data_IF_298629883145
#
_entry.id   IF_298629883145
#
_cell.length_a   1.000
_cell.length_b   1.000
_cell.length_c   1.000
_cell.angle_alpha   90.00
_cell.angle_beta   90.00
_cell.angle_gamma   90.00
#
_symmetry.space_group_name_H-M   'P 1'
#
loop_
_entity.id
_entity.type
_entity.pdbx_description
1 polymer ?
#
# COMPACT_ATOMS: atom_id res chain seq x y z
N UNK A 1 -2.84 -13.29 -17.45
CA UNK A 1 -4.15 -13.45 -16.96
C UNK A 1 -4.07 -14.42 -17.01
N UNK A 2 -5.43 -14.46 -15.79
CA UNK A 2 -5.98 -15.85 -15.04
C UNK A 2 -6.49 -16.86 -15.82
N UNK A 3 -7.61 -16.23 -16.66
CA UNK A 3 -7.81 -16.75 -17.86
C UNK A 3 -7.77 -17.54 -18.95
N UNK A 4 -6.39 -17.12 -19.58
CA UNK A 4 -5.29 -17.00 -20.60
C UNK A 4 -4.70 -18.67 -19.70
N UNK A 5 -4.23 -18.14 -18.36
CA UNK A 5 -3.64 -19.75 -17.62
C UNK A 5 -4.22 -21.08 -17.75
N UNK A 6 -5.81 -20.89 -17.57
CA UNK A 6 -7.17 -21.70 -17.32
C UNK A 6 -7.36 -22.38 -18.86
N UNK A 7 -7.47 -21.33 -20.22
CA UNK A 7 -7.97 -21.86 -21.23
C UNK A 7 -6.51 -22.58 -21.57
N UNK A 8 -5.35 -22.38 -21.34
CA UNK A 8 -4.14 -22.99 -21.88
C UNK A 8 -3.59 -23.94 -20.58
N UNK A 9 -3.32 -24.14 -19.89
CA UNK A 9 -3.26 -25.40 -18.70
C UNK A 9 -4.26 -25.81 -17.99
N UNK A 10 -5.35 -25.59 -18.28
CA UNK A 10 -6.37 -26.18 -17.63
C UNK A 10 -7.30 -25.86 -16.00
N UNK A 11 -8.34 -26.11 -16.05
CA UNK A 11 -8.61 -25.49 -14.41
C UNK A 11 -7.63 -26.01 -12.89
N UNK A 12 -6.96 -27.21 -13.19
CA UNK A 12 -6.19 -27.50 -12.23
C UNK A 12 -4.78 -26.95 -11.98
N UNK A 13 -4.44 -25.90 -12.84
CA UNK A 13 -3.00 -25.27 -12.73
C UNK A 13 -3.74 -23.84 -12.34
N UNK A 14 -4.89 -23.51 -12.63
CA UNK A 14 -5.38 -22.28 -12.14
C UNK A 14 -5.67 -22.21 -10.79
N UNK A 15 -6.40 -23.09 -10.15
CA UNK A 15 -6.12 -23.43 -8.94
C UNK A 15 -5.02 -23.55 -7.91
N UNK A 16 -4.07 -24.12 -8.72
CA UNK A 16 -2.75 -23.56 -7.79
C UNK A 16 -1.79 -22.43 -7.93
N UNK A 17 -2.22 -21.74 -8.81
CA UNK A 17 -2.41 -19.89 -9.05
C UNK A 17 -2.62 -19.58 -8.05
N UNK A 18 -4.26 -19.78 -7.50
CA UNK A 18 -5.07 -19.27 -6.87
C UNK A 18 -4.71 -19.16 -4.74
N UNK A 19 -4.17 -20.80 -4.62
CA UNK A 19 -3.85 -21.45 -3.96
C UNK A 19 -2.63 -20.42 -3.66
N UNK A 20 -1.38 -20.39 -3.94
CA UNK A 20 -0.31 -19.91 -4.53
C UNK A 20 -0.40 -18.29 -4.22
N UNK A 21 -1.35 -17.60 -4.59
CA UNK A 21 -2.23 -16.17 -4.30
C UNK A 21 -2.19 -16.04 -3.01
N UNK A 22 -3.12 -17.33 -2.41
CA UNK A 22 -4.19 -16.63 -1.01
C UNK A 22 -2.99 -16.79 -0.08
N UNK A 23 -1.76 -17.65 -0.36
CA UNK A 23 -0.84 -18.02 0.72
C UNK A 23 0.21 -16.72 0.63
N UNK A 24 0.68 -16.22 -0.50
CA UNK A 24 1.58 -15.13 -0.27
C UNK A 24 0.44 -13.96 0.08
N UNK A 25 -0.45 -13.45 0.28
CA UNK A 25 -1.28 -12.27 0.94
C UNK A 25 -1.41 -12.88 2.29
N UNK A 26 -1.75 -13.94 2.65
CA UNK A 26 -1.77 -14.08 4.16
C UNK A 26 -0.34 -13.60 4.82
N UNK A 27 0.74 -14.20 4.11
CA UNK A 27 2.18 -13.87 4.07
C UNK A 27 2.55 -12.28 4.26
N UNK A 28 1.28 -11.68 3.79
CA UNK A 28 1.70 -9.99 4.01
C UNK A 28 1.09 -9.86 4.86
N UNK A 29 0.21 -10.19 5.53
CA UNK A 29 -0.92 -9.44 6.17
C UNK A 29 -0.69 -9.90 7.86
N UNK A 30 -1.41 -8.98 8.69
CA UNK A 30 -1.33 -9.45 10.01
C UNK A 30 -2.86 -10.40 10.57
N UNK A 31 -2.49 -11.53 11.46
CA UNK A 31 -3.63 -12.02 12.13
C UNK A 31 -4.92 -11.65 11.79
N UNK A 32 -5.01 -10.34 12.53
CA UNK A 32 -6.31 -9.58 12.85
C UNK A 32 -6.85 -8.98 11.54
N UNK A 33 -5.97 -9.11 10.07
CA UNK A 33 -6.56 -8.57 8.95
C UNK A 33 -7.68 -10.15 8.22
N UNK A 34 -8.03 -9.26 7.36
CA UNK A 34 -9.36 -10.49 6.59
C UNK A 34 -8.53 -10.42 5.25
N UNK A 35 -8.07 -11.90 4.40
CA UNK A 35 -8.03 -11.95 3.01
C UNK A 35 -9.03 -13.13 2.98
N UNK A 36 -9.99 -12.48 2.13
CA UNK A 36 -11.55 -13.45 1.62
C UNK A 36 -11.13 -13.07 -0.38
N UNK A 37 -11.51 -14.16 -0.89
CA UNK A 37 -11.89 -14.84 -2.48
C UNK A 37 -13.15 -14.34 -2.09
N UNK A 38 -13.28 -13.61 -3.49
CA UNK A 38 -14.96 -13.33 -4.31
C UNK A 38 -15.37 -13.93 -5.42
N UNK A 39 -14.58 -14.40 -6.26
CA UNK A 39 -14.60 -15.43 -7.24
C UNK A 39 -13.50 -15.08 -7.83
N UNK A 40 -13.24 -16.28 -9.10
CA UNK A 40 -12.40 -15.96 -10.42
C UNK A 40 -10.89 -15.80 -9.86
N UNK A 41 -10.56 -14.53 -10.06
CA UNK A 41 -8.88 -14.23 -9.76
C UNK A 41 -8.77 -12.93 -8.61
N UNK A 42 -10.23 -13.18 -8.26
CA UNK A 42 -10.56 -11.72 -7.61
C UNK A 42 -10.65 -11.57 -5.58
N UNK A 43 -9.66 -11.29 -5.08
CA UNK A 43 -9.30 -11.32 -3.50
C UNK A 43 -9.80 -9.97 -3.47
N UNK A 44 -9.99 -10.02 -1.82
CA UNK A 44 -10.24 -8.83 -1.08
C UNK A 44 -9.43 -8.92 0.44
N UNK A 45 -8.46 -8.17 0.74
CA UNK A 45 -7.98 -7.91 2.12
C UNK A 45 -8.87 -6.11 2.61
N UNK A 46 -8.92 -7.24 3.90
CA UNK A 46 -9.42 -5.83 4.76
C UNK A 46 -8.53 -5.68 6.21
N UNK A 47 -8.19 -4.44 6.04
CA UNK A 47 -7.32 -4.15 7.04
C UNK A 47 -8.05 -3.77 8.43
N UNK A 48 -7.43 -4.22 9.58
CA UNK A 48 -7.87 -3.50 10.56
C UNK A 48 -7.45 -2.79 12.12
N UNK A 49 -7.20 -1.70 12.54
CA UNK A 49 -6.50 -1.19 13.43
C UNK A 49 -5.61 -0.42 12.20
N UNK A 50 -6.29 0.54 11.32
CA UNK A 50 -4.97 1.57 10.85
C UNK A 50 -5.54 2.87 11.51
N UNK A 51 -4.28 3.84 11.18
CA UNK A 51 -4.45 5.14 12.09
C UNK A 51 -5.91 5.75 12.03
N UNK A 52 -6.48 6.42 12.78
CA UNK A 52 -7.86 7.30 13.06
C UNK A 52 -7.71 8.58 11.87
N UNK A 53 -5.88 9.03 11.88
CA UNK A 53 -6.22 10.38 10.58
C UNK A 53 -6.08 9.65 9.40
N UNK A 54 -6.72 9.89 8.93
CA UNK A 54 -6.96 9.49 7.21
C UNK A 54 -5.15 9.21 6.30
N UNK A 55 -5.01 10.79 6.40
CA UNK A 55 -3.70 10.36 5.60
C UNK A 55 -2.43 9.51 6.01
N UNK A 56 -2.64 9.39 7.15
CA UNK A 56 -1.71 8.20 8.13
C UNK A 56 -2.63 6.51 7.21
N UNK A 57 -3.62 6.60 8.27
CA UNK A 57 -4.46 4.97 7.78
C UNK A 57 -3.89 5.13 5.73
N UNK A 58 -4.11 5.54 4.80
CA UNK A 58 -4.02 5.75 3.60
C UNK A 58 -2.67 5.51 3.19
N UNK A 59 -1.25 6.04 4.24
CA UNK A 59 -0.19 5.75 3.59
C UNK A 59 0.57 4.24 4.33
N UNK A 60 -0.28 3.70 5.30
CA UNK A 60 -0.54 2.42 6.02
C UNK A 60 -0.87 1.52 4.78
N UNK A 61 -1.81 1.64 4.57
CA UNK A 61 -2.34 1.13 2.94
C UNK A 61 -1.64 0.54 1.98
N UNK A 62 -1.19 1.87 1.64
CA UNK A 62 -0.01 1.95 0.45
C UNK A 62 1.03 1.22 0.78
N UNK A 63 1.44 1.26 1.88
CA UNK A 63 3.03 0.74 2.37
C UNK A 63 2.48 -1.22 1.80
N UNK A 64 1.13 -1.44 2.66
CA UNK A 64 0.90 -2.78 2.76
C UNK A 64 0.64 -3.31 1.43
N UNK A 65 -0.59 -2.68 0.62
CA UNK A 65 -0.47 -2.99 -1.11
C UNK A 65 0.69 -2.70 -2.04
N UNK A 66 2.04 -2.08 -2.03
CA UNK A 66 2.91 -2.25 -2.49
C UNK A 66 3.87 -3.36 -2.07
N UNK A 67 3.66 -4.27 -0.92
CA UNK A 67 4.44 -5.09 -0.24
C UNK A 67 3.72 -6.52 -0.78
N UNK A 68 2.27 -6.51 -1.06
CA UNK A 68 1.70 -7.24 -1.82
C UNK A 68 2.01 -7.64 -3.44
N UNK A 69 1.97 -6.19 -3.68
CA UNK A 69 2.40 -6.08 -5.19
C UNK A 69 3.27 -7.16 -5.58
N UNK A 70 4.57 -6.67 -4.34
CA UNK A 70 6.02 -7.04 -4.44
C UNK A 70 6.12 -8.59 -4.56
N UNK A 71 5.45 -8.95 -3.41
CA UNK A 71 5.20 -10.75 -3.50
C UNK A 71 4.33 -11.18 -4.57
N UNK A 72 3.20 -10.64 -5.19
CA UNK A 72 2.60 -11.68 -6.35
C UNK A 72 3.54 -11.42 -6.99
N UNK A 73 4.13 -10.84 -7.82
CA UNK A 73 5.23 -10.14 -8.86
C UNK A 73 6.28 -11.55 -8.97
N UNK A 74 6.75 -12.09 -7.77
CA UNK A 74 7.75 -13.15 -7.71
C UNK A 74 7.01 -14.46 -8.43
N UNK A 75 7.86 -15.33 -8.87
CA UNK A 75 7.57 -15.85 -9.92
C UNK A 75 6.59 -17.01 -9.03
N UNK A 76 5.69 -17.70 -9.68
CA UNK A 76 5.36 -19.06 -9.36
C UNK A 76 5.63 -20.26 -10.07
N UNK A 77 5.79 -20.99 -9.53
CA UNK A 77 6.07 -22.92 -10.18
C UNK A 77 4.71 -22.93 -9.96
N UNK A 78 4.12 -23.54 -11.15
CA UNK A 78 3.14 -23.99 -11.14
C UNK A 78 3.31 -25.56 -12.00
N UNK A 79 2.94 -26.87 -11.68
CA UNK A 79 2.98 -27.87 -12.30
C UNK A 79 4.23 -28.21 -13.51
N UNK A 80 5.42 -27.51 -12.24
CA UNK A 80 7.02 -27.78 -13.05
C UNK A 80 7.33 -26.84 -13.90
N UNK A 81 6.91 -25.31 -14.50
CA UNK A 81 6.54 -24.21 -15.38
C UNK A 81 6.71 -22.76 -14.42
N UNK A 82 7.71 -21.80 -14.55
CA UNK A 82 7.38 -20.85 -13.98
C UNK A 82 6.46 -19.70 -14.75
N UNK A 83 6.10 -19.06 -14.29
CA UNK A 83 4.66 -18.44 -14.58
C UNK A 83 5.19 -17.27 -13.95
N UNK A 84 4.82 -15.97 -14.53
CA UNK A 84 4.71 -14.16 -14.12
C UNK A 84 3.45 -13.74 -14.13
N UNK A 85 2.77 -13.37 -13.04
CA UNK A 85 1.44 -12.57 -13.15
C UNK A 85 1.82 -11.58 -12.08
N UNK A 86 1.30 -10.27 -12.17
CA UNK A 86 0.80 -9.43 -11.39
C UNK A 86 -0.57 -8.97 -11.41
N UNK A 87 -0.32 -7.89 -10.14
CA UNK A 87 -1.98 -7.42 -9.50
C UNK A 87 -2.27 -6.23 -9.99
N UNK A 88 -3.31 -5.64 -9.98
CA UNK A 88 -4.07 -4.51 -9.79
C UNK A 88 -4.92 -4.51 -8.50
N UNK A 89 -4.52 -3.10 -7.64
CA UNK A 89 -5.06 -3.22 -6.11
C UNK A 89 -6.27 -1.73 -6.23
N UNK A 90 -7.21 -1.92 -5.53
CA UNK A 90 -7.99 -1.20 -5.74
C UNK A 90 -8.02 -0.90 -4.14
N UNK A 91 -8.07 0.75 -3.57
CA UNK A 91 -8.06 0.95 -2.42
C UNK A 91 -8.99 1.49 -2.00
N UNK A 92 -9.73 1.77 -0.84
CA UNK A 92 -10.73 2.35 -0.03
C UNK A 92 -10.73 2.42 1.59
N UNK A 93 -10.98 3.17 2.18
CA UNK A 93 -11.07 3.48 3.43
C UNK A 93 -12.57 3.47 3.96
N UNK A 94 -12.36 2.70 4.93
CA UNK A 94 -14.08 2.98 5.23
C UNK A 94 -14.54 3.92 6.46
N UNK A 95 -14.99 4.70 6.12
CA UNK A 95 -15.24 6.14 6.64
C UNK A 95 -16.27 5.94 7.57
N UNK A 96 -16.21 5.43 8.99
CA UNK A 96 -17.65 5.04 9.99
C UNK A 96 -18.97 5.63 9.70
N UNK A 97 -19.28 4.24 9.65
CA UNK A 97 -20.87 4.02 9.77
C UNK A 97 -22.12 4.24 8.56
N UNK A 98 -21.32 4.72 7.94
CA UNK A 98 -22.87 4.78 6.81
C UNK A 98 -22.45 4.10 5.27
N UNK A 99 -21.36 3.41 4.66
CA UNK A 99 -21.29 2.97 4.04
C UNK A 99 -21.51 1.79 3.81
N UNK A 100 -22.38 1.17 2.83
CA UNK A 100 -22.64 -0.15 2.97
C UNK A 100 -21.65 -1.12 2.02
N UNK A 101 -21.43 -2.30 2.57
CA UNK A 101 -20.07 -3.35 2.29
C UNK A 101 -20.57 -3.11 0.70
N UNK A 102 -22.14 -3.57 0.27
CA UNK A 102 -21.75 -2.83 -1.46
C UNK A 102 -21.10 -2.06 -1.62
N UNK A 103 -21.43 -0.83 -1.45
CA UNK A 103 -21.01 0.12 -1.73
C UNK A 103 -19.43 0.74 -1.98
N UNK A 104 -19.10 0.14 -0.74
CA UNK A 104 -17.46 0.02 -0.51
C UNK A 104 -16.90 -1.02 -1.38
N UNK A 105 -17.23 -1.96 -1.77
CA UNK A 105 -16.67 -2.91 -3.07
C UNK A 105 -16.71 -2.11 -3.89
N UNK A 106 -18.09 -1.47 -4.31
CA UNK A 106 -17.70 -1.15 -6.12
C UNK A 106 -16.96 0.17 -5.79
N UNK A 107 -16.49 0.90 -4.95
CA UNK A 107 -15.19 2.17 -4.37
C UNK A 107 -14.18 1.29 -4.98
N UNK A 108 -13.84 0.25 -4.29
CA UNK A 108 -12.70 -0.34 -4.56
C UNK A 108 -12.85 -1.16 -5.96
N UNK A 109 -13.47 -1.63 -6.63
CA UNK A 109 -13.24 -2.36 -7.93
C UNK A 109 -13.34 -1.34 -8.68
N UNK A 110 -14.14 0.18 -8.82
CA UNK A 110 -13.58 1.67 -9.60
C UNK A 110 -12.27 1.74 -9.19
N UNK A 111 -11.30 1.63 -8.02
CA UNK A 111 -9.86 2.16 -7.70
C UNK A 111 -9.21 1.04 -8.61
N UNK A 112 -9.72 -0.28 -8.61
CA UNK A 112 -9.08 -1.07 -9.33
C UNK A 112 -8.94 -0.89 -10.89
N UNK A 113 -9.89 -0.99 -11.29
CA UNK A 113 -10.20 -0.77 -12.48
C UNK A 113 -9.24 0.27 -13.09
N UNK A 114 -9.56 2.04 -12.50
CA UNK A 114 -8.36 3.14 -12.96
C UNK A 114 -6.65 2.31 -12.67
N UNK A 115 -6.35 1.08 -11.68
CA UNK A 115 -5.10 0.85 -11.39
C UNK A 115 -4.64 -0.60 -12.93
N UNK A 116 -5.68 -0.64 -13.02
CA UNK A 116 -5.88 -1.89 -14.47
C UNK A 116 -5.49 -0.71 -16.02
N UNK A 117 -6.14 -0.01 -15.85
CA UNK A 117 -6.16 0.90 -16.84
C UNK A 117 -4.64 2.35 -17.15
N UNK A 118 -4.12 1.90 -15.36
CA UNK A 118 -3.04 2.50 -15.37
C UNK A 118 -1.62 1.93 -15.75
N UNK A 119 -2.11 0.97 -16.47
CA UNK A 119 -0.57 0.21 -16.77
C UNK A 119 -0.66 -1.56 -16.16
N UNK A 120 -1.41 -1.51 -14.94
CA UNK A 120 -1.71 -2.19 -14.32
C UNK A 120 -0.88 -2.49 -13.32
N UNK A 121 -0.55 -3.75 -12.54
CA UNK A 121 1.01 -4.06 -11.60
C UNK A 121 1.10 -2.75 -10.91
N UNK A 122 0.02 -2.14 -10.34
CA UNK A 122 -0.14 -1.01 -9.44
C UNK A 122 -0.96 -0.68 -8.56
N UNK A 123 -1.23 0.21 -7.71
CA UNK A 123 -2.36 0.20 -6.95
C UNK A 123 -3.15 1.56 -6.88
N UNK A 124 -4.40 1.97 -6.76
CA UNK A 124 -4.87 3.49 -7.09
C UNK A 124 -5.95 3.12 -5.73
N UNK A 125 -6.40 4.51 -5.26
CA UNK A 125 -7.50 4.87 -4.13
C UNK A 125 -8.54 5.32 -4.84
N UNK A 126 -9.25 4.99 -4.25
CA UNK A 126 -10.92 5.35 -4.88
C UNK A 126 -10.85 6.97 -4.52
N UNK A 127 -10.64 7.56 -3.45
CA UNK A 127 -10.71 8.91 -3.27
C UNK A 127 -9.36 9.74 -3.95
N UNK A 128 -9.68 10.51 -4.89
CA UNK A 128 -8.40 11.23 -5.54
C UNK A 128 -7.42 12.41 -4.82
N UNK A 129 -8.32 12.56 -3.78
CA UNK A 129 -7.64 13.57 -2.18
C UNK A 129 -6.68 12.54 -1.48
N UNK A 130 -6.96 11.54 -1.00
CA UNK A 130 -5.88 10.60 -0.40
C UNK A 130 -5.43 9.82 -1.34
N UNK A 131 -5.43 10.13 -2.64
CA UNK A 131 -4.72 9.77 -3.70
C UNK A 131 -3.65 10.64 -3.59
N UNK A 132 -3.57 11.59 -3.94
CA UNK A 132 -2.88 12.93 -3.90
C UNK A 132 -1.84 13.05 -2.42
N UNK A 133 -2.59 12.90 -1.44
CA UNK A 133 -1.85 12.68 0.14
C UNK A 133 -0.84 11.65 0.12
N UNK A 134 -1.38 10.55 -0.33
CA UNK A 134 -0.04 9.37 -0.45
C UNK A 134 1.18 9.90 -1.33
N UNK A 135 0.68 10.10 -2.69
CA UNK A 135 2.01 10.62 -3.67
C UNK A 135 2.79 11.61 -2.73
N UNK A 136 1.98 13.12 -2.27
CA UNK A 136 2.71 13.88 -1.52
C UNK A 136 4.01 13.69 -0.29
N UNK A 137 3.15 12.58 0.51
CA UNK A 137 4.35 12.05 1.31
C UNK A 137 5.66 11.12 0.91
N UNK A 138 5.38 10.37 -0.32
CA UNK A 138 6.16 10.02 -1.07
C UNK A 138 7.33 10.31 -1.49
N UNK A 139 6.60 11.63 -2.12
CA UNK A 139 7.92 12.37 -2.89
C UNK A 139 8.45 13.23 -1.50
N UNK A 140 8.13 13.85 -0.52
CA UNK A 140 8.54 14.29 0.67
C UNK A 140 9.43 13.33 1.21
N UNK A 141 9.29 12.31 1.68
CA UNK A 141 10.53 11.21 1.96
C UNK A 141 11.22 10.96 1.28
N UNK A 142 11.40 11.12 -0.33
CA UNK A 142 12.33 10.70 -1.17
C UNK A 142 13.21 11.97 -1.24
N UNK A 143 12.90 13.30 -0.98
CA UNK A 143 13.17 14.54 -0.87
C UNK A 143 14.30 14.82 0.38
N UNK A 144 13.62 14.05 1.36
CA UNK A 144 14.81 14.12 2.67
C UNK A 144 15.08 12.59 2.52
N UNK A 145 15.26 12.45 2.00
CA UNK A 145 16.46 11.12 1.62
C UNK A 145 17.67 11.89 0.72
N UNK A 146 17.32 12.44 -0.03
CA UNK A 146 18.21 12.66 -0.90
C UNK A 146 18.83 14.43 -0.27
N UNK A 147 17.68 14.70 0.51
CA UNK A 147 18.79 15.87 1.52
C UNK A 147 19.46 15.92 2.69
N UNK A 148 19.46 14.51 2.78
CA UNK A 148 20.42 13.95 3.64
C UNK A 148 22.25 13.60 3.13
N UNK A 149 21.31 12.91 1.70
CA UNK A 149 22.91 12.22 1.52
C UNK A 149 23.58 13.40 0.45
N UNK A 150 22.76 14.63 0.16
CA UNK A 150 22.98 16.22 0.02
C UNK A 150 23.89 16.80 0.77
N UNK A 151 23.85 16.77 2.11
CA UNK A 151 23.81 17.42 3.41
C UNK A 151 23.44 18.81 3.12
N UNK A 152 22.14 18.44 3.07
CA UNK A 152 20.94 19.85 2.52
C UNK A 152 20.95 20.08 3.92
N UNK A 153 20.69 19.68 5.09
CA UNK A 153 20.33 19.93 6.59
C UNK A 153 21.18 20.51 7.34
N UNK A 154 21.12 21.80 7.92
CA UNK A 154 21.64 22.66 9.22
C UNK A 154 20.99 22.14 10.38
N UNK A 155 22.09 22.36 11.30
CA UNK A 155 21.85 22.62 12.69
C UNK A 155 21.84 24.06 13.65
N UNK A 156 20.86 24.80 13.40
CA UNK A 156 21.23 25.87 14.12
C UNK A 156 20.58 25.75 15.83
N UNK A 157 21.00 26.70 16.61
CA UNK A 157 20.90 26.20 18.06
C UNK A 157 20.85 27.72 18.43
N UNK A 158 19.30 27.51 19.51
CA UNK A 158 18.81 28.46 20.02
C UNK A 158 18.99 28.71 21.69
N UNK A 159 19.87 29.64 22.04
CA UNK A 159 20.56 29.23 23.06
C UNK A 159 18.95 29.60 24.63
N UNK A 160 18.64 28.33 25.63
CA UNK A 160 17.73 28.76 26.60
C UNK A 160 18.01 29.24 27.44
N UNK A 161 17.98 30.00 27.86
CA UNK A 161 18.24 31.40 29.13
C UNK A 161 17.15 31.35 30.72
N UNK A 162 17.99 31.20 31.73
CA UNK A 162 17.08 31.38 32.55
C UNK A 162 16.56 32.48 33.15
N UNK A 163 16.06 33.13 34.68
CA UNK A 163 15.69 34.21 34.90
C UNK A 163 16.76 35.43 35.34
N UNK A 164 17.56 34.83 35.29
CA UNK A 164 18.71 36.00 35.02
C UNK A 164 19.97 36.37 33.85
N UNK A 165 19.14 35.63 32.75
CA UNK A 165 19.48 35.85 31.43
C UNK A 165 20.84 34.98 31.44
N UNK A 166 21.28 33.69 32.19
CA UNK A 166 22.47 32.95 31.97
C UNK A 166 22.11 31.73 30.91
N UNK A 167 22.72 31.30 30.00
CA UNK A 167 22.70 30.41 29.25
C UNK A 167 22.18 29.01 29.98
N UNK A 168 21.55 28.29 29.84
CA UNK A 168 21.30 26.88 30.71
C UNK A 168 20.91 25.77 29.57
N UNK A 169 21.13 26.09 28.76
CA UNK A 169 20.93 25.06 27.54
C UNK A 169 20.78 25.97 26.03
N UNK A 170 20.94 24.93 25.14
CA UNK A 170 20.45 25.07 23.63
C UNK A 170 19.69 24.19 22.96
N UNK A 171 18.39 24.73 22.23
CA UNK A 171 17.90 23.92 21.23
C UNK A 171 18.19 23.20 19.93
N UNK A 172 18.53 22.23 19.47
CA UNK A 172 18.97 22.35 17.97
C UNK A 172 17.74 22.21 17.34
N UNK A 173 17.52 23.38 16.27
CA UNK A 173 16.59 23.04 15.10
C UNK A 173 17.22 22.87 13.74
N UNK A 174 16.40 21.55 13.18
CA UNK A 174 16.95 21.28 12.16
C UNK A 174 16.44 22.45 10.84
N UNK A 175 17.08 22.67 9.95
CA UNK A 175 16.65 23.72 8.64
C UNK A 175 17.20 22.96 7.48
N UNK A 176 16.18 22.65 6.24
CA UNK A 176 15.88 22.25 5.25
C UNK A 176 16.35 23.29 4.06
#
# INVERSE_FOLDING_TARGET
>A
NFKTLNDTRGHEVGDLLLKEVAQRLRGCVREQDTVARLGGDEFVVVLQNLSSDAPEAAAQARTLGELILAQLRQPYELAGHEHHFTASIGVTLLNHQRDSVDEVLKQADLAMYRAKDAGRNTLRFFDPDMQQAVNRRALLETELHNGLRRAQFLLLYQPQVDSQGRVTGAEALVRW
#
